data_IF_783633291886
#
_entry.id   IF_783633291886
#
_cell.length_a   1.000
_cell.length_b   1.000
_cell.length_c   1.000
_cell.angle_alpha   90.00
_cell.angle_beta   90.00
_cell.angle_gamma   90.00
#
_symmetry.space_group_name_H-M   'P 1'
#
loop_
_entity.id
_entity.type
_entity.pdbx_description
1 polymer ?
#
# COMPACT_ATOMS: atom_id res chain seq x y z
N UNK A 1 -19.45 1.23 -29.86
CA UNK A 1 -20.26 1.71 -30.62
C UNK A 1 -19.92 3.14 -30.60
N UNK A 2 -19.82 4.00 -32.13
CA UNK A 2 -19.70 5.50 -32.11
C UNK A 2 -20.39 6.08 -33.09
N UNK A 3 -21.10 6.87 -33.17
CA UNK A 3 -21.62 7.61 -33.97
C UNK A 3 -21.18 8.92 -34.70
N UNK A 4 -21.10 8.79 -35.69
CA UNK A 4 -20.61 10.36 -36.70
C UNK A 4 -21.94 10.61 -37.37
N UNK A 5 -22.01 11.93 -36.62
CA UNK A 5 -22.95 13.37 -36.94
C UNK A 5 -22.65 14.10 -37.82
N UNK A 6 -23.50 13.98 -39.17
CA UNK A 6 -23.27 15.02 -40.13
C UNK A 6 -23.82 16.32 -39.86
N UNK A 7 -23.82 17.52 -39.41
CA UNK A 7 -24.45 18.67 -39.36
C UNK A 7 -24.55 19.75 -40.35
N UNK A 8 -25.20 20.14 -40.78
CA UNK A 8 -24.98 21.15 -41.98
C UNK A 8 -24.74 22.32 -41.23
N UNK A 9 -23.27 23.15 -41.95
CA UNK A 9 -23.14 24.20 -40.61
C UNK A 9 -23.46 25.84 -41.11
N UNK A 10 -24.30 25.47 -42.01
CA UNK A 10 -24.65 27.09 -42.47
C UNK A 10 -26.31 27.19 -42.14
N UNK A 11 -26.74 27.75 -41.53
CA UNK A 11 -28.13 27.86 -41.49
C UNK A 11 -28.94 28.41 -42.46
N UNK A 12 -30.16 27.71 -42.90
CA UNK A 12 -30.82 28.34 -43.99
C UNK A 12 -31.49 29.76 -43.61
N UNK A 13 -32.24 29.92 -42.60
CA UNK A 13 -32.63 30.84 -42.05
C UNK A 13 -32.11 32.63 -42.32
N UNK A 14 -31.12 32.50 -41.87
CA UNK A 14 -29.91 33.34 -41.44
C UNK A 14 -28.70 33.43 -42.39
N UNK A 15 -28.56 32.75 -42.95
CA UNK A 15 -27.12 32.49 -43.51
C UNK A 15 -25.87 32.23 -42.65
N UNK A 16 -25.95 32.08 -41.53
CA UNK A 16 -24.75 32.55 -40.98
C UNK A 16 -24.26 30.87 -40.04
N UNK A 17 -23.13 30.92 -40.07
CA UNK A 17 -22.27 29.66 -40.12
C UNK A 17 -22.73 29.14 -38.33
N UNK A 18 -22.44 28.15 -37.98
CA UNK A 18 -22.60 27.36 -36.67
C UNK A 18 -21.00 27.73 -36.21
N UNK A 19 -20.97 28.35 -35.46
CA UNK A 19 -19.78 28.71 -34.01
C UNK A 19 -19.76 28.29 -32.89
N UNK A 20 -19.13 27.56 -32.36
CA UNK A 20 -18.86 26.66 -31.35
C UNK A 20 -18.10 27.20 -30.03
N UNK A 21 -18.29 28.50 -29.16
CA UNK A 21 -17.22 28.23 -28.36
C UNK A 21 -16.76 27.84 -27.12
N UNK A 22 -15.92 28.01 -26.60
CA UNK A 22 -15.68 26.96 -25.49
C UNK A 22 -16.57 26.82 -24.13
N UNK A 23 -17.80 27.75 -24.32
CA UNK A 23 -18.66 27.06 -23.23
C UNK A 23 -19.96 26.48 -23.61
N UNK A 24 -19.97 26.73 -25.56
CA UNK A 24 -21.12 25.83 -25.86
C UNK A 24 -20.64 24.70 -26.32
N UNK A 25 -19.27 24.36 -25.93
CA UNK A 25 -18.95 22.76 -25.98
C UNK A 25 -18.78 22.16 -25.02
N UNK A 26 -18.77 23.34 -23.32
CA UNK A 26 -18.80 22.42 -22.41
C UNK A 26 -20.73 22.28 -21.87
N UNK A 27 -21.30 23.22 -22.82
CA UNK A 27 -22.80 23.11 -22.25
C UNK A 27 -23.48 21.53 -22.98
N UNK A 28 -22.78 21.76 -24.22
CA UNK A 28 -23.19 20.70 -25.06
C UNK A 28 -22.43 18.83 -24.37
N UNK A 29 -21.51 18.89 -23.44
CA UNK A 29 -21.09 17.93 -22.71
C UNK A 29 -21.83 17.87 -21.81
N UNK A 30 -22.05 19.00 -20.74
CA UNK A 30 -22.60 18.80 -19.62
C UNK A 30 -24.40 18.00 -20.01
N UNK A 31 -25.28 18.87 -21.37
CA UNK A 31 -26.39 18.71 -21.58
C UNK A 31 -26.70 16.74 -22.02
N UNK A 32 -25.49 16.23 -23.35
CA UNK A 32 -25.41 14.61 -22.75
C UNK A 32 -24.92 13.92 -21.58
N UNK A 33 -24.14 14.09 -20.74
CA UNK A 33 -23.96 13.75 -19.26
C UNK A 33 -25.25 13.74 -18.44
N UNK A 34 -26.15 14.36 -18.87
CA UNK A 34 -27.23 14.57 -17.82
C UNK A 34 -28.15 13.61 -18.61
N UNK A 35 -27.92 13.35 -19.99
CA UNK A 35 -29.13 12.40 -20.50
C UNK A 35 -28.53 11.14 -20.51
N UNK A 36 -27.55 10.76 -20.36
CA UNK A 36 -26.54 9.79 -19.80
C UNK A 36 -27.39 9.26 -19.13
N UNK A 37 -26.90 9.50 -17.34
CA UNK A 37 -27.44 9.65 -16.08
C UNK A 37 -29.02 9.38 -16.08
N UNK A 38 -29.87 10.12 -17.03
CA UNK A 38 -30.97 10.00 -16.92
C UNK A 38 -31.63 8.82 -17.50
N UNK A 39 -30.78 8.35 -18.23
CA UNK A 39 -30.96 7.06 -19.01
C UNK A 39 -30.23 5.94 -18.25
N UNK A 40 -29.74 5.94 -17.44
CA UNK A 40 -28.71 4.85 -16.37
C UNK A 40 -27.20 4.62 -16.79
N UNK A 41 -27.21 5.27 -17.77
CA UNK A 41 -25.74 5.09 -18.16
C UNK A 41 -24.61 5.52 -17.51
N UNK A 42 -23.44 5.26 -17.10
CA UNK A 42 -22.32 5.73 -16.51
C UNK A 42 -21.70 6.95 -17.63
N UNK A 43 -21.03 8.18 -16.76
CA UNK A 43 -20.52 9.13 -16.96
C UNK A 43 -19.29 9.33 -17.07
N UNK A 44 -18.31 9.47 -18.16
CA UNK A 44 -17.16 9.03 -17.75
C UNK A 44 -16.12 10.51 -17.06
N UNK A 45 -15.98 10.06 -16.34
CA UNK A 45 -14.81 11.06 -15.39
C UNK A 45 -13.40 10.97 -15.09
N UNK A 46 -12.56 12.02 -14.83
CA UNK A 46 -11.06 11.50 -15.67
C UNK A 46 -10.40 10.80 -13.88
N UNK A 47 -10.15 9.64 -14.26
CA UNK A 47 -9.43 9.16 -13.62
C UNK A 47 -10.55 8.10 -12.86
N UNK A 48 -11.43 7.68 -13.53
CA UNK A 48 -11.88 6.40 -13.44
C UNK A 48 -11.96 5.58 -14.50
N UNK A 49 -12.31 4.29 -14.71
CA UNK A 49 -12.94 3.35 -15.90
C UNK A 49 -14.36 3.67 -16.20
N UNK A 50 -14.70 3.23 -17.40
CA UNK A 50 -15.91 3.64 -18.10
C UNK A 50 -17.20 2.99 -16.93
N UNK A 51 -17.32 2.08 -16.59
CA UNK A 51 -17.84 1.96 -15.27
C UNK A 51 -18.33 2.99 -13.94
N UNK A 52 -17.28 3.24 -14.19
CA UNK A 52 -17.33 4.25 -12.77
C UNK A 52 -16.29 3.68 -11.87
N UNK A 53 -15.60 2.66 -12.10
CA UNK A 53 -14.84 2.80 -11.23
C UNK A 53 -13.08 3.40 -10.97
N UNK A 54 -12.68 3.21 -9.40
CA UNK A 54 -11.28 4.39 -9.42
C UNK A 54 -10.50 3.38 -10.19
N UNK A 55 -9.79 3.86 -11.22
CA UNK A 55 -8.65 3.20 -11.95
C UNK A 55 -7.68 3.65 -10.54
N UNK A 56 -7.01 2.19 -10.09
CA UNK A 56 -6.26 1.76 -9.70
C UNK A 56 -4.97 2.61 -9.83
N UNK A 57 -4.07 2.55 -8.73
CA UNK A 57 -2.83 3.03 -9.08
C UNK A 57 -1.75 1.77 -9.49
N UNK A 58 -0.62 2.38 -11.11
CA UNK A 58 0.01 1.23 -11.45
C UNK A 58 -1.14 0.99 -13.08
N UNK A 59 -2.08 0.88 -13.13
CA UNK A 59 -3.15 0.81 -14.03
C UNK A 59 -2.35 1.22 -15.35
N UNK A 60 -2.73 0.55 -16.46
CA UNK A 60 -2.11 1.64 -18.12
C UNK A 60 -3.30 1.85 -17.95
N UNK A 61 -3.14 3.41 -18.36
CA UNK A 61 -3.51 4.61 -18.95
C UNK A 61 -3.38 5.38 -20.37
N UNK A 62 -2.24 4.55 -21.15
CA UNK A 62 -1.83 4.82 -22.35
C UNK A 62 -3.38 5.38 -23.37
N UNK A 63 -2.86 6.50 -23.53
CA UNK A 63 -3.90 7.34 -25.14
C UNK A 63 -4.14 6.57 -26.40
N UNK A 64 -2.63 6.35 -26.45
CA UNK A 64 -2.61 5.58 -28.08
C UNK A 64 -2.59 4.22 -27.51
N UNK A 65 -3.48 3.40 -28.74
CA UNK A 65 -3.49 2.13 -29.04
C UNK A 65 -2.61 1.11 -28.80
N UNK A 66 -1.30 1.75 -29.85
CA UNK A 66 -0.52 0.70 -29.81
C UNK A 66 0.02 0.39 -29.08
N UNK A 67 0.51 1.98 -28.04
CA UNK A 67 1.06 1.63 -26.40
C UNK A 67 0.22 1.03 -25.81
N UNK A 68 -1.35 0.94 -25.65
CA UNK A 68 -1.64 0.63 -24.87
C UNK A 68 -1.35 -1.10 -24.76
N UNK A 69 -1.15 -1.58 -26.06
CA UNK A 69 -1.20 -2.76 -26.52
C UNK A 69 0.40 -3.30 -26.13
N UNK A 70 1.30 -2.35 -26.07
CA UNK A 70 2.58 -2.24 -26.36
C UNK A 70 2.58 -2.97 -24.44
N UNK A 71 2.14 -1.85 -24.10
CA UNK A 71 1.83 -2.18 -22.26
C UNK A 71 1.14 -3.60 -21.74
N UNK A 72 -0.12 -3.54 -22.36
CA UNK A 72 -0.60 -4.19 -21.94
C UNK A 72 -0.38 -6.01 -22.29
N UNK A 73 0.38 -5.77 -23.07
CA UNK A 73 0.87 -7.06 -23.45
C UNK A 73 2.01 -7.84 -22.76
N UNK A 74 1.82 -8.28 -21.64
CA UNK A 74 3.14 -9.44 -20.68
C UNK A 74 4.28 -9.77 -21.78
N UNK A 75 4.11 -10.53 -22.72
CA UNK A 75 4.52 -11.05 -23.00
C UNK A 75 5.76 -10.26 -24.13
N UNK A 76 5.89 -9.00 -24.61
CA UNK A 76 6.36 -7.93 -24.74
C UNK A 76 7.18 -7.54 -23.95
N UNK A 77 8.89 -7.55 -23.55
CA UNK A 77 9.23 -7.01 -22.52
C UNK A 77 9.41 -5.56 -23.31
N UNK A 78 8.92 -4.74 -22.89
CA UNK A 78 8.70 -2.80 -22.86
C UNK A 78 9.41 -2.91 -21.42
N UNK A 79 10.77 -2.03 -22.32
CA UNK A 79 11.45 -1.35 -21.00
C UNK A 79 10.60 -0.06 -20.39
N UNK A 80 9.86 0.18 -20.89
CA UNK A 80 9.08 1.32 -20.14
C UNK A 80 7.70 0.78 -18.83
N UNK A 81 7.62 -0.43 -19.35
CA UNK A 81 6.89 -1.50 -18.07
C UNK A 81 7.20 -1.93 -16.98
N UNK A 82 8.98 -2.44 -17.49
CA UNK A 82 10.28 -2.85 -16.62
C UNK A 82 10.55 -1.53 -15.86
N UNK A 83 10.62 -0.32 -16.30
CA UNK A 83 10.59 1.07 -15.37
C UNK A 83 9.70 0.96 -14.61
N UNK A 84 8.53 1.15 -15.51
CA UNK A 84 7.34 0.99 -14.69
C UNK A 84 7.10 0.18 -13.16
N UNK A 85 7.37 -1.32 -13.28
CA UNK A 85 6.85 -2.02 -11.92
C UNK A 85 8.47 -1.60 -11.03
N UNK A 86 9.84 -1.99 -11.58
CA UNK A 86 10.64 -1.21 -10.40
C UNK A 86 10.49 0.02 -9.74
N UNK A 87 9.63 1.21 -10.51
CA UNK A 87 9.62 2.43 -9.82
C UNK A 87 8.16 1.98 -8.54
N UNK A 88 7.02 1.33 -9.16
CA UNK A 88 6.02 1.01 -8.74
C UNK A 88 6.53 0.30 -6.65
N UNK A 89 7.47 -1.06 -7.03
CA UNK A 89 8.25 -1.34 -6.33
C UNK A 89 9.08 -0.73 -5.48
N UNK A 90 9.60 0.18 -5.80
CA UNK A 90 10.86 0.69 -4.73
C UNK A 90 9.88 1.98 -4.25
N UNK A 91 8.50 2.86 -5.16
CA UNK A 91 7.92 3.13 -4.02
C UNK A 91 6.95 2.85 -3.12
N UNK A 92 6.99 1.63 -2.96
CA UNK A 92 6.29 1.15 -1.98
C UNK A 92 7.15 0.59 -0.91
N UNK A 93 8.51 0.75 -0.54
CA UNK A 93 8.99 0.19 0.24
C UNK A 93 10.01 1.31 0.82
N UNK A 94 10.35 2.01 0.08
CA UNK A 94 11.45 3.55 0.93
C UNK A 94 10.93 4.59 1.25
N UNK A 95 11.68 4.90 2.24
CA UNK A 95 11.41 6.12 3.51
C UNK A 95 12.11 6.98 2.87
N UNK A 96 13.06 6.90 2.06
CA UNK A 96 13.83 8.50 1.49
C UNK A 96 14.13 8.77 0.09
N UNK A 97 14.42 9.96 -0.06
CA UNK A 97 14.92 9.62 -1.76
C UNK A 97 16.26 8.64 -2.03
N UNK A 98 17.17 8.72 -0.95
CA UNK A 98 18.14 8.08 -1.06
C UNK A 98 18.29 6.16 -1.05
N UNK A 99 17.08 6.04 -0.28
CA UNK A 99 16.86 4.62 -0.24
C UNK A 99 16.20 4.23 -1.49
N UNK A 100 15.08 5.24 -2.45
CA UNK A 100 15.16 5.08 -3.14
C UNK A 100 15.51 4.73 -4.18
N UNK A 101 16.69 5.89 -4.49
CA UNK A 101 17.88 5.95 -5.69
C UNK A 101 18.80 4.55 -5.19
N UNK A 102 19.24 3.93 -4.02
CA UNK A 102 19.55 2.42 -4.17
C UNK A 102 18.63 1.56 -4.82
N UNK A 103 17.60 1.42 -3.97
CA UNK A 103 16.69 0.12 -4.55
C UNK A 103 16.46 0.18 -5.96
N UNK A 104 16.40 1.69 -6.90
CA UNK A 104 16.47 1.54 -8.38
C UNK A 104 17.45 1.20 -9.14
N UNK A 105 18.96 1.33 -7.96
CA UNK A 105 19.94 1.38 -8.96
C UNK A 105 19.87 -0.74 -8.71
N UNK A 106 20.06 -1.34 -7.30
CA UNK A 106 19.44 -2.67 -7.99
C UNK A 106 19.02 -3.09 -8.69
N UNK A 107 17.80 -2.85 -9.16
CA UNK A 107 16.88 -3.00 -9.62
C UNK A 107 17.46 -2.58 -11.41
N UNK A 108 18.44 -2.06 -11.58
CA UNK A 108 19.39 -1.72 -13.01
C UNK A 108 18.82 -0.32 -13.46
N UNK A 109 18.61 0.35 -13.00
CA UNK A 109 18.49 2.02 -13.19
C UNK A 109 18.49 3.02 -12.37
N UNK A 110 19.33 3.82 -13.27
CA UNK A 110 20.04 4.79 -12.59
C UNK A 110 19.24 6.16 -12.71
N UNK A 111 18.87 6.44 -11.40
CA UNK A 111 18.13 7.50 -11.38
C UNK A 111 18.75 8.91 -11.34
N UNK A 112 18.21 9.66 -12.05
CA UNK A 112 18.41 10.86 -12.39
C UNK A 112 17.55 12.14 -11.67
N UNK A 113 17.63 12.31 -9.90
CA UNK A 113 17.38 13.05 -9.19
C UNK A 113 18.25 14.09 -8.72
N UNK A 114 17.95 15.54 -9.70
CA UNK A 114 18.33 16.69 -9.03
C UNK A 114 17.46 18.15 -8.76
N UNK A 115 17.82 18.69 -7.76
CA UNK A 115 16.81 19.93 -7.38
C UNK A 115 16.57 20.95 -8.64
N UNK A 116 17.99 20.96 -9.48
CA UNK A 116 17.73 22.19 -10.76
C UNK A 116 16.97 21.59 -12.14
N UNK A 117 16.21 20.32 -11.71
CA UNK A 117 15.62 20.42 -13.10
C UNK A 117 13.97 19.40 -13.01
N UNK A 118 12.63 19.87 -13.56
CA UNK A 118 11.75 19.37 -12.71
C UNK A 118 11.69 17.78 -12.67
N UNK A 119 12.09 17.33 -13.71
CA UNK A 119 11.71 15.52 -14.23
C UNK A 119 12.59 14.71 -13.91
N UNK A 120 12.21 13.79 -12.74
CA UNK A 120 13.49 12.42 -12.59
C UNK A 120 13.81 11.49 -14.03
N UNK A 121 14.27 11.39 -14.28
CA UNK A 121 14.59 10.29 -15.41
C UNK A 121 15.36 9.07 -14.91
N UNK A 122 14.66 8.30 -15.37
CA UNK A 122 15.30 6.37 -14.86
C UNK A 122 16.15 6.31 -16.36
N UNK A 123 17.73 5.51 -16.13
CA UNK A 123 18.57 5.12 -17.64
C UNK A 123 18.62 3.45 -17.11
N UNK A 124 18.39 2.77 -17.65
CA UNK A 124 18.46 1.28 -17.77
C UNK A 124 20.52 1.26 -18.27
N UNK A 125 20.79 0.08 -17.73
CA UNK A 125 22.65 -0.17 -18.72
C UNK A 125 22.16 -0.18 -20.13
N UNK A 126 21.28 -0.11 -20.66
CA UNK A 126 21.76 -0.08 -22.18
C UNK A 126 21.11 0.98 -22.73
N UNK A 127 21.13 2.34 -22.01
CA UNK A 127 21.26 3.32 -22.15
C UNK A 127 19.48 4.07 -22.63
N UNK A 128 18.50 2.90 -22.30
CA UNK A 128 17.16 3.40 -22.55
C UNK A 128 16.66 4.40 -21.51
N UNK A 129 16.11 5.88 -22.01
CA UNK A 129 15.52 6.52 -20.91
C UNK A 129 14.10 6.92 -20.49
N UNK A 130 13.68 6.83 -19.22
CA UNK A 130 12.06 6.94 -19.14
C UNK A 130 12.21 8.05 -18.00
N UNK A 131 11.18 9.52 -18.62
CA UNK A 131 11.17 10.05 -17.63
C UNK A 131 9.94 10.03 -16.65
N UNK A 132 9.72 10.55 -15.43
CA UNK A 132 8.39 10.23 -14.54
C UNK A 132 7.22 10.57 -15.23
N UNK A 133 7.31 11.72 -15.89
CA UNK A 133 6.04 12.32 -16.71
C UNK A 133 5.37 11.05 -17.50
N UNK A 134 6.56 10.35 -17.99
CA UNK A 134 5.97 9.68 -19.03
C UNK A 134 5.36 8.22 -18.48
N UNK A 135 6.07 7.52 -17.29
CA UNK A 135 5.78 6.79 -16.34
C UNK A 135 3.84 7.03 -15.72
N UNK A 136 4.19 8.06 -15.20
CA UNK A 136 3.06 8.85 -14.28
C UNK A 136 1.68 8.73 -15.04
N UNK A 137 1.68 9.32 -16.71
CA UNK A 137 1.15 9.27 -17.64
C UNK A 137 0.33 8.17 -18.35
N UNK A 138 1.62 6.92 -18.02
CA UNK A 138 1.26 5.75 -18.69
C UNK A 138 0.80 4.42 -17.93
N UNK A 139 0.78 4.56 -16.42
CA UNK A 139 0.38 3.63 -15.72
C UNK A 139 -0.75 4.48 -13.86
N UNK A 140 -0.79 6.14 -14.54
CA UNK A 140 -1.65 6.52 -13.61
C UNK A 140 -1.40 6.51 -12.35
N UNK A 141 0.27 6.80 -12.30
CA UNK A 141 0.82 6.65 -10.87
C UNK A 141 1.22 8.21 -10.64
N UNK A 142 1.22 8.84 -9.19
CA UNK A 142 1.91 10.48 -8.85
C UNK A 142 3.18 9.10 -8.53
N UNK A 143 4.67 9.82 -9.37
CA UNK A 143 6.15 9.80 -9.44
C UNK A 143 6.47 10.98 -9.31
N UNK A 144 5.76 12.12 -9.08
CA UNK A 144 6.45 13.98 -9.34
C UNK A 144 7.65 13.71 -7.70
N UNK A 145 8.25 14.48 -7.85
CA UNK A 145 9.07 14.92 -7.00
C UNK A 145 8.42 15.25 -5.36
N UNK A 146 7.50 15.86 -5.37
CA UNK A 146 6.68 16.11 -4.43
C UNK A 146 5.48 14.75 -4.46
N UNK A 147 4.94 13.90 -5.07
CA UNK A 147 4.61 12.31 -4.97
C UNK A 147 4.98 11.63 -4.22
N UNK A 148 6.43 11.82 -4.82
CA UNK A 148 7.18 10.60 -3.86
C UNK A 148 8.00 10.75 -2.21
N UNK A 149 7.84 12.04 -2.08
CA UNK A 149 8.43 12.75 -0.99
C UNK A 149 7.00 12.56 0.03
N UNK A 150 5.98 12.69 -0.42
CA UNK A 150 4.47 12.90 0.31
C UNK A 150 4.69 11.06 0.77
N UNK A 151 4.78 10.15 -0.56
CA UNK A 151 4.50 8.57 -0.29
C UNK A 151 5.60 8.22 0.80
N UNK A 152 7.42 9.00 0.63
CA UNK A 152 8.09 8.21 1.29
C UNK A 152 7.99 8.92 3.33
N UNK A 153 7.22 10.10 3.25
CA UNK A 153 6.69 10.28 4.37
C UNK A 153 5.62 9.83 5.04
N UNK A 154 4.41 9.17 4.43
CA UNK A 154 4.04 8.32 4.52
C UNK A 154 4.39 6.84 4.65
N UNK A 155 5.72 6.47 4.39
CA UNK A 155 6.12 5.05 4.35
C UNK A 155 6.92 4.85 5.78
N UNK A 156 7.65 6.36 5.89
CA UNK A 156 8.43 6.44 7.34
C UNK A 156 7.18 6.17 8.29
N UNK A 157 6.84 6.87 8.61
CA UNK A 157 5.28 6.85 9.81
C UNK A 157 5.09 5.26 9.86
N UNK A 158 4.70 4.72 8.94
CA UNK A 158 3.92 3.66 9.07
C UNK A 158 5.27 2.32 9.49
N UNK A 159 6.44 2.80 9.17
CA UNK A 159 7.85 2.33 9.46
C UNK A 159 8.06 2.09 11.18
N UNK A 160 7.85 3.44 11.24
CA UNK A 160 7.93 3.66 12.82
C UNK A 160 6.80 3.37 13.68
N UNK A 161 5.37 3.16 13.13
CA UNK A 161 4.40 2.60 14.00
C UNK A 161 4.62 0.81 13.78
N UNK A 162 5.13 0.06 12.79
CA UNK A 162 5.32 -0.85 12.98
C UNK A 162 6.60 -1.49 14.19
N UNK A 163 7.61 -0.48 14.33
CA UNK A 163 8.30 -0.48 15.18
C UNK A 163 8.08 -0.31 16.34
N UNK A 164 7.10 0.76 16.78
CA UNK A 164 6.75 0.98 17.98
C UNK A 164 5.70 -0.36 18.16
N UNK A 165 5.08 -0.97 17.77
CA UNK A 165 4.41 -2.47 17.48
C UNK A 165 4.74 -3.02 17.78
N UNK A 166 5.84 -3.35 17.29
CA UNK A 166 7.29 -4.61 17.53
C UNK A 166 8.14 -4.47 18.85
N UNK A 167 8.49 -3.30 19.48
CA UNK A 167 8.61 -3.10 20.84
C UNK A 167 7.31 -3.40 21.78
N UNK A 168 6.38 -3.04 21.84
CA UNK A 168 5.48 -3.60 22.18
C UNK A 168 5.16 -4.96 22.66
N UNK A 169 4.91 -5.77 21.52
CA UNK A 169 4.93 -7.31 21.27
C UNK A 169 6.09 -7.77 22.10
N UNK A 170 7.78 -7.16 22.12
CA UNK A 170 8.30 -7.59 22.44
C UNK A 170 8.26 -7.31 24.27
N UNK A 171 7.75 -6.35 24.44
CA UNK A 171 7.54 -6.43 25.78
C UNK A 171 6.55 -6.99 26.78
N UNK A 172 5.52 -7.31 25.77
CA UNK A 172 4.30 -8.51 26.40
C UNK A 172 4.92 -9.49 26.50
N UNK A 173 5.69 -10.26 25.67
CA UNK A 173 6.33 -11.35 25.92
C UNK A 173 7.12 -11.20 26.76
N UNK A 174 8.55 -10.09 26.91
CA UNK A 174 8.81 -9.96 28.36
C UNK A 174 8.13 -10.52 29.61
N UNK A 175 6.83 -9.80 29.69
CA UNK A 175 5.93 -9.92 30.93
C UNK A 175 5.28 -10.86 31.03
N UNK A 176 5.01 -11.89 29.91
CA UNK A 176 4.59 -12.95 29.78
C UNK A 176 5.44 -14.04 30.39
N UNK A 177 6.32 -14.05 29.56
CA UNK A 177 7.61 -14.90 30.69
C UNK A 177 7.62 -14.81 31.92
N UNK A 178 7.88 -13.20 32.32
CA UNK A 178 8.00 -13.53 33.84
C UNK A 178 6.64 -13.81 34.73
N UNK A 179 5.64 -13.41 34.27
CA UNK A 179 4.63 -14.14 34.83
C UNK A 179 4.89 -15.58 34.74
N UNK A 180 4.74 -16.29 34.02
CA UNK A 180 5.21 -17.43 33.47
C UNK A 180 5.73 -17.82 35.04
N UNK A 181 7.05 -17.57 34.83
CA UNK A 181 8.45 -17.97 36.10
C UNK A 181 7.74 -17.78 37.43
N UNK A 182 7.11 -16.63 37.53
CA UNK A 182 6.55 -16.06 38.96
C UNK A 182 5.24 -17.05 39.32
N UNK A 183 4.82 -17.86 38.27
CA UNK A 183 3.35 -18.51 38.57
C UNK A 183 4.03 -20.02 38.67
N UNK A 184 5.48 -20.01 38.13
CA UNK A 184 5.74 -21.69 38.62
C UNK A 184 6.60 -21.38 39.97
N UNK A 185 6.80 -20.36 40.36
CA UNK A 185 7.58 -20.37 41.57
C UNK A 185 6.38 -20.48 42.73
N UNK A 186 5.85 -19.56 42.68
CA UNK A 186 3.88 -19.64 43.68
C UNK A 186 3.88 -21.33 43.51
N UNK A 187 3.53 -21.67 42.50
CA UNK A 187 2.85 -23.36 42.46
C UNK A 187 3.97 -23.84 43.17
N UNK A 188 5.49 -24.32 43.02
CA UNK A 188 6.52 -24.60 43.73
C UNK A 188 6.51 -24.37 45.36
N UNK A 189 6.03 -23.60 45.70
CA UNK A 189 6.18 -22.83 47.56
C UNK A 189 5.07 -24.03 47.74
N UNK A 190 3.95 -23.58 46.74
CA UNK A 190 2.74 -24.14 47.41
C UNK A 190 2.71 -25.68 47.93
N UNK A 191 3.29 -26.20 47.08
CA UNK A 191 3.81 -27.59 46.95
C UNK A 191 4.84 -28.23 47.92
N UNK A 192 5.75 -27.08 48.36
CA UNK A 192 6.50 -27.63 49.63
C UNK A 192 6.17 -27.47 50.69
N UNK A 193 5.09 -25.84 51.24
CA UNK A 193 4.37 -25.98 52.84
C UNK A 193 3.47 -27.09 52.56
N UNK A 194 2.22 -27.64 51.55
CA UNK A 194 1.47 -28.72 51.35
C UNK A 194 2.50 -29.87 52.05
N UNK A 195 3.39 -30.33 51.38
CA UNK A 195 4.91 -31.33 52.16
C UNK A 195 5.10 -31.36 53.61
N UNK A 196 5.21 -30.71 53.79
CA UNK A 196 6.39 -29.81 55.08
C UNK A 196 4.76 -30.47 56.49
N UNK A 197 3.62 -29.51 55.86
CA UNK A 197 2.49 -29.97 56.55
C UNK A 197 2.19 -31.89 56.84
N UNK A 198 2.27 -32.17 55.46
CA UNK A 198 2.35 -33.73 55.63
C UNK A 198 3.47 -34.32 56.71
N UNK A 199 4.35 -34.07 56.78
CA UNK A 199 6.01 -34.39 57.63
C UNK A 199 5.49 -34.10 58.89
N UNK A 200 4.93 -32.80 59.02
CA UNK A 200 4.67 -32.33 60.75
C UNK A 200 3.00 -33.47 61.38
N UNK A 201 2.60 -33.69 59.99
CA UNK A 201 1.52 -34.58 60.76
C UNK A 201 2.10 -36.16 60.91
N UNK A 202 2.62 -36.47 59.92
CA UNK A 202 3.68 -37.77 60.04
C UNK A 202 4.18 -37.79 61.45
N UNK A 203 4.95 -36.72 61.87
CA UNK A 203 5.76 -36.68 63.23
C UNK A 203 4.99 -36.61 64.23
N UNK A 204 4.45 -36.07 64.52
CA UNK A 204 2.66 -36.01 65.54
C UNK A 204 2.18 -36.86 65.44
N UNK A 205 1.46 -38.05 64.52
CA UNK A 205 1.37 -39.63 64.81
C UNK A 205 2.43 -40.28 65.30
N UNK A 206 3.92 -40.15 65.01
CA UNK A 206 4.66 -41.16 65.51
C UNK A 206 4.91 -40.63 67.29
N UNK A 207 4.72 -39.25 67.16
CA UNK A 207 4.87 -38.51 68.57
C UNK A 207 3.50 -39.23 69.30
N UNK A 208 2.57 -39.19 68.93
CA UNK A 208 1.16 -39.77 69.67
C UNK A 208 1.40 -41.60 70.03
N UNK A 209 1.87 -42.15 69.24
CA UNK A 209 2.33 -43.70 69.01
C UNK A 209 2.89 -44.01 70.22
N UNK A 210 4.24 -43.25 70.59
CA UNK A 210 5.36 -43.66 71.54
C UNK A 210 4.82 -43.44 72.69
N UNK A 211 3.47 -42.62 73.45
CA UNK A 211 2.91 -42.18 74.56
C UNK A 211 2.05 -43.75 74.99
N UNK A 212 1.66 -44.30 74.33
CA UNK A 212 0.75 -45.32 74.55
C UNK A 212 1.37 -46.67 74.67
N UNK A 213 3.11 -46.50 74.76
CA UNK A 213 4.01 -48.44 74.91
C UNK A 213 4.43 -47.97 76.46
N UNK A 214 3.99 -47.19 76.94
CA UNK A 214 4.65 -47.12 78.30
C UNK A 214 3.60 -48.09 79.51
N UNK A 215 2.81 -48.84 78.97
CA UNK A 215 1.71 -49.35 80.27
C UNK A 215 1.65 -50.61 78.92
N UNK A 216 2.24 -51.90 79.07
CA UNK A 216 2.21 -52.90 79.73
C UNK A 216 3.66 -53.54 80.23
N UNK A 217 3.01 -54.42 81.65
CA UNK A 217 3.69 -55.25 82.41
C UNK A 217 4.26 -56.17 81.92
#
# INVERSE_FOLDING_TARGET
MHIHLVTNTVSWVNGLKLQNSRADLQRMKDLTNKMCIEKGLSVPAKGMHYDGTVMEDGAVGAWSKDKYKLLADVSKKSYVVDCGSAVFEAKADCCSRDCFIEEMEERGWHTTWTDNRKHITFENDKGDKVRDTNLSKSFNMDISKEGLLNEFKRQNELRKERERKRKKERQIDKIERRVRDDREFVDGESAITDRECEIKECNHRYESQDQDDDFIR
#
